data_IF_110526674463
#
_entry.id   IF_110526674463
#
_cell.length_a   1.000
_cell.length_b   1.000
_cell.length_c   1.000
_cell.angle_alpha   90.00
_cell.angle_beta   90.00
_cell.angle_gamma   90.00
#
_symmetry.space_group_name_H-M   'P 1'
#
loop_
_entity.id
_entity.type
_entity.pdbx_description
1 polymer ?
#
# COMPACT_ATOMS: atom_id res chain seq x y z
N UNK A 1 -30.30 -26.05 -5.09
CA UNK A 1 -30.49 -25.58 -4.32
C UNK A 1 -30.94 -24.63 -3.33
N UNK A 2 -30.60 -25.12 -1.98
CA UNK A 2 -31.93 -23.79 -1.18
C UNK A 2 -29.93 -23.06 -0.71
N UNK A 3 -30.54 -21.64 -0.96
CA UNK A 3 -29.35 -20.71 -0.71
C UNK A 3 -29.66 -20.44 0.82
N UNK A 4 -28.26 -20.89 2.02
CA UNK A 4 -28.40 -20.77 3.29
C UNK A 4 -28.39 -18.86 3.43
N UNK A 5 -29.75 -19.35 4.28
CA UNK A 5 -29.07 -17.39 4.27
C UNK A 5 -27.83 -16.80 6.19
N UNK A 6 -27.40 -15.51 5.65
CA UNK A 6 -26.21 -15.88 6.38
C UNK A 6 -26.58 -14.61 7.68
N UNK A 7 -26.38 -14.64 8.43
CA UNK A 7 -26.90 -14.01 9.30
C UNK A 7 -25.40 -13.27 10.37
N UNK A 8 -25.47 -11.88 10.66
CA UNK A 8 -24.51 -11.42 11.22
C UNK A 8 -24.43 -11.45 12.79
N UNK A 9 -23.48 -11.73 13.88
CA UNK A 9 -23.55 -11.80 15.03
C UNK A 9 -22.11 -11.26 15.83
N UNK A 10 -22.73 -10.60 16.92
CA UNK A 10 -21.37 -9.72 17.15
C UNK A 10 -20.94 -11.36 18.45
N UNK A 11 -19.73 -10.96 18.82
CA UNK A 11 -19.01 -11.75 19.74
C UNK A 11 -18.77 -11.22 21.38
N UNK A 12 -19.40 -11.30 22.06
CA UNK A 12 -18.80 -10.72 23.57
C UNK A 12 -17.71 -11.09 24.50
N UNK A 13 -17.24 -12.36 24.02
CA UNK A 13 -16.36 -13.37 24.78
C UNK A 13 -14.85 -13.08 23.63
N UNK A 14 -14.60 -12.03 23.26
CA UNK A 14 -13.60 -11.92 22.48
C UNK A 14 -12.32 -11.55 23.46
N UNK A 15 -10.93 -11.86 22.77
CA UNK A 15 -9.76 -11.78 24.35
C UNK A 15 -9.20 -10.71 23.07
N UNK A 16 -8.46 -10.19 23.70
CA UNK A 16 -7.21 -9.40 23.63
C UNK A 16 -6.63 -10.10 22.39
N UNK A 17 -6.11 -9.20 21.52
CA UNK A 17 -4.90 -9.69 20.58
C UNK A 17 -3.69 -8.76 20.87
N UNK A 18 -2.61 -9.62 20.59
CA UNK A 18 -1.09 -8.52 20.80
C UNK A 18 -0.32 -8.99 19.89
N UNK A 19 0.12 -8.25 19.06
CA UNK A 19 0.82 -7.95 17.81
C UNK A 19 2.32 -7.82 18.69
N UNK A 20 3.69 -8.55 17.96
CA UNK A 20 5.11 -8.42 18.12
C UNK A 20 5.32 -8.00 16.33
N UNK A 21 6.38 -6.92 15.90
CA UNK A 21 6.67 -6.44 15.02
C UNK A 21 7.93 -6.35 15.14
N UNK A 22 9.13 -6.95 14.67
CA UNK A 22 10.26 -7.24 14.43
C UNK A 22 10.54 -6.46 12.78
N UNK A 23 11.60 -5.70 12.17
CA UNK A 23 12.24 -5.32 11.30
C UNK A 23 13.67 -4.90 11.45
N UNK A 24 14.24 -5.19 10.13
CA UNK A 24 15.35 -4.86 9.71
C UNK A 24 15.64 -4.35 8.51
N UNK A 25 16.01 -2.70 8.53
CA UNK A 25 16.08 -2.05 7.52
C UNK A 25 17.49 -1.55 7.01
N UNK A 26 17.76 -1.25 5.96
CA UNK A 26 18.90 -1.81 5.19
C UNK A 26 18.96 -0.48 4.23
N UNK A 27 19.67 0.94 4.08
CA UNK A 27 19.58 1.87 2.93
C UNK A 27 20.92 2.12 2.58
N UNK A 28 21.16 2.12 1.13
CA UNK A 28 22.05 2.21 0.22
C UNK A 28 21.76 3.66 -0.82
N UNK A 29 22.41 4.94 -0.38
CA UNK A 29 22.42 5.74 -1.53
C UNK A 29 23.44 5.83 -2.23
N UNK A 30 23.51 6.07 -3.78
CA UNK A 30 24.68 6.91 -4.03
C UNK A 30 24.15 7.77 -5.57
N UNK A 31 24.86 8.09 -6.34
CA UNK A 31 24.92 9.42 -7.47
C UNK A 31 23.76 8.45 -8.52
N UNK A 32 24.05 7.39 -8.36
CA UNK A 32 23.26 6.13 -9.65
C UNK A 32 22.33 5.24 -9.17
N UNK A 33 22.10 4.99 -7.61
CA UNK A 33 21.03 3.99 -7.11
C UNK A 33 20.76 4.50 -5.98
N UNK A 34 19.36 4.59 -5.13
CA UNK A 34 18.74 4.44 -4.13
C UNK A 34 18.56 3.36 -3.96
N UNK A 35 18.91 2.19 -2.70
CA UNK A 35 18.24 1.50 -2.64
C UNK A 35 17.73 1.62 -1.15
N UNK A 36 16.54 0.72 -0.60
CA UNK A 36 15.95 0.73 0.61
C UNK A 36 15.27 -0.67 0.33
N UNK A 37 16.35 -1.32 1.75
CA UNK A 37 15.37 -2.89 1.83
C UNK A 37 15.10 -2.87 3.16
N UNK A 38 14.06 -3.83 3.35
CA UNK A 38 13.15 -3.59 4.68
C UNK A 38 13.10 -5.76 4.84
N UNK A 39 13.56 -5.90 5.57
CA UNK A 39 12.04 -7.50 5.89
C UNK A 39 11.99 -7.21 7.85
N UNK A 40 10.60 -7.72 7.08
CA UNK A 40 9.54 -7.74 8.72
C UNK A 40 8.97 -8.79 8.52
N UNK A 41 9.12 -8.82 9.76
CA UNK A 41 7.91 -10.30 10.62
C UNK A 41 6.87 -9.33 11.53
N UNK A 42 5.69 -10.12 11.46
CA UNK A 42 4.65 -9.76 12.12
C UNK A 42 4.13 -10.86 12.72
N UNK A 43 4.14 -11.21 14.34
CA UNK A 43 3.35 -12.33 14.76
C UNK A 43 2.26 -11.62 16.02
N UNK A 44 0.78 -12.12 15.79
CA UNK A 44 -0.25 -11.98 16.43
C UNK A 44 -0.97 -13.14 17.10
N UNK A 45 -0.83 -12.79 18.39
CA UNK A 45 -1.64 -14.00 19.31
C UNK A 45 -3.27 -13.79 19.56
N UNK A 46 -4.08 -14.34 19.50
CA UNK A 46 -5.12 -14.55 19.63
C UNK A 46 -5.91 -13.53 18.39
N UNK A 47 -5.71 -13.34 17.50
CA UNK A 47 -5.68 -12.24 16.19
C UNK A 47 -7.50 -13.07 16.17
N UNK A 48 -7.82 -10.87 16.07
CA UNK A 48 -9.56 -11.16 15.88
C UNK A 48 -9.27 -11.12 14.29
N UNK A 49 -10.60 -12.07 13.86
CA UNK A 49 -10.94 -12.17 12.62
C UNK A 49 -12.17 -12.78 12.68
N UNK A 50 -12.99 -12.29 11.43
CA UNK A 50 -14.00 -12.31 10.50
C UNK A 50 -13.85 -14.13 10.04
N UNK A 51 -15.21 -14.54 10.55
CA UNK A 51 -15.07 -16.23 10.12
C UNK A 51 -16.90 -16.66 10.19
N UNK A 52 -17.06 -17.55 9.00
CA UNK A 52 -18.41 -18.29 8.84
C UNK A 52 -18.58 -19.50 10.18
N UNK A 53 -19.10 -19.17 10.83
CA UNK A 53 -19.27 -20.73 11.17
C UNK A 53 -20.97 -21.37 10.74
N UNK A 54 -21.14 -22.91 11.05
CA UNK A 54 -22.43 -23.17 10.40
C UNK A 54 -23.25 -23.69 11.78
N UNK A 55 -24.43 -23.27 12.04
CA UNK A 55 -25.46 -23.49 12.72
C UNK A 55 -27.14 -23.79 12.52
N UNK A 56 -27.20 -25.18 12.25
CA UNK A 56 -27.95 -25.62 11.74
C UNK A 56 -27.98 -25.61 10.45
N UNK A 57 -29.36 -24.82 9.83
CA UNK A 57 -29.32 -24.53 8.61
C UNK A 57 -28.93 -23.29 7.44
N UNK A 58 -28.05 -22.38 8.36
CA UNK A 58 -28.12 -20.77 7.84
C UNK A 58 -26.29 -21.38 8.45
N UNK A 59 -25.84 -19.77 7.87
CA UNK A 59 -24.21 -19.42 8.24
C UNK A 59 -24.48 -17.76 9.11
N UNK A 60 -24.07 -17.96 10.13
CA UNK A 60 -23.11 -17.08 11.06
C UNK A 60 -22.01 -16.80 10.39
N UNK A 61 -22.03 -15.07 10.43
CA UNK A 61 -20.61 -14.33 10.36
C UNK A 61 -20.55 -13.68 11.59
N UNK A 62 -19.43 -13.86 12.84
CA UNK A 62 -19.02 -13.11 13.54
C UNK A 62 -17.80 -13.02 13.77
N UNK A 63 -16.53 -12.46 14.64
CA UNK A 63 -15.60 -12.29 14.81
C UNK A 63 -15.48 -13.32 15.68
N UNK A 64 -14.05 -13.73 16.09
CA UNK A 64 -13.64 -15.06 16.56
C UNK A 64 -12.30 -14.61 16.86
N UNK A 65 -11.63 -14.99 18.13
CA UNK A 65 -10.21 -15.28 17.96
C UNK A 65 -9.59 -16.36 17.11
N UNK A 66 -8.49 -16.45 16.69
CA UNK A 66 -7.66 -17.20 15.90
C UNK A 66 -6.43 -17.35 17.01
N UNK A 67 -5.87 -18.86 16.69
CA UNK A 67 -4.94 -19.51 17.19
C UNK A 67 -3.55 -18.44 17.75
N UNK A 68 -3.23 -17.94 15.93
CA UNK A 68 -2.14 -16.83 15.71
C UNK A 68 -2.34 -16.42 13.83
N UNK A 69 -1.74 -15.66 13.93
CA UNK A 69 -1.51 -14.78 12.47
C UNK A 69 0.19 -14.49 12.87
N UNK A 70 0.68 -14.99 11.63
CA UNK A 70 1.91 -14.43 10.76
C UNK A 70 2.19 -13.64 9.55
N UNK A 71 2.72 -13.05 9.19
CA UNK A 71 3.27 -12.33 8.40
C UNK A 71 4.85 -12.36 8.45
N UNK A 72 5.37 -12.91 7.11
CA UNK A 72 6.78 -12.60 6.94
C UNK A 72 7.13 -12.20 5.62
N UNK A 73 7.48 -10.60 5.21
CA UNK A 73 7.47 -9.98 4.30
C UNK A 73 8.75 -9.03 4.09
N UNK A 74 9.14 -8.57 3.04
CA UNK A 74 10.06 -7.20 2.60
C UNK A 74 9.45 -6.55 2.07
N UNK A 75 10.03 -5.20 1.96
CA UNK A 75 10.43 -4.24 0.86
C UNK A 75 11.62 -3.82 -0.02
N UNK A 76 11.28 -3.88 -0.96
CA UNK A 76 12.58 -3.36 -2.08
C UNK A 76 11.89 -2.10 -2.75
N UNK A 77 12.65 -0.82 -2.22
CA UNK A 77 12.41 0.00 -3.07
C UNK A 77 13.81 0.43 -3.85
N UNK A 78 14.09 0.59 -4.90
CA UNK A 78 14.78 0.63 -5.88
C UNK A 78 14.89 1.69 -6.68
N UNK A 79 15.54 3.04 -6.58
CA UNK A 79 15.48 4.36 -7.36
C UNK A 79 17.07 4.28 -8.56
N UNK A 80 16.72 3.86 -9.65
CA UNK A 80 17.76 4.36 -10.54
C UNK A 80 18.19 4.88 -11.21
N UNK A 81 19.00 6.25 -11.17
CA UNK A 81 19.16 7.73 -11.70
C UNK A 81 20.72 7.07 -12.96
N UNK A 82 20.41 6.42 -14.03
CA UNK A 82 21.02 6.65 -15.04
C UNK A 82 22.25 7.67 -15.68
N UNK A 83 21.69 8.77 -15.42
CA UNK A 83 22.83 9.86 -15.41
C UNK A 83 23.00 10.75 -14.14
N UNK A 84 22.50 10.06 -12.96
CA UNK A 84 23.58 10.53 -11.62
C UNK A 84 22.64 11.98 -11.64
N UNK A 85 21.53 12.40 -12.01
CA UNK A 85 20.46 13.44 -11.82
C UNK A 85 19.37 13.00 -11.97
N UNK A 86 18.12 13.64 -11.85
CA UNK A 86 17.26 13.70 -11.80
C UNK A 86 16.25 13.75 -12.99
N UNK A 87 16.92 13.98 -14.37
CA UNK A 87 16.65 13.80 -15.18
C UNK A 87 15.92 12.89 -16.25
N UNK A 88 16.24 11.86 -15.57
CA UNK A 88 15.52 10.39 -15.69
C UNK A 88 15.71 9.39 -14.66
N UNK A 89 14.69 9.23 -13.46
CA UNK A 89 14.65 8.15 -12.75
C UNK A 89 13.73 7.10 -13.22
N UNK A 90 14.31 5.87 -12.81
CA UNK A 90 13.34 4.41 -12.48
C UNK A 90 13.20 4.17 -11.24
N UNK A 91 11.99 4.25 -10.96
CA UNK A 91 11.61 3.38 -9.30
C UNK A 91 10.95 1.76 -9.58
N UNK A 92 11.33 0.71 -8.83
CA UNK A 92 11.08 -0.15 -8.59
C UNK A 92 10.60 -0.10 -7.04
N UNK A 93 9.18 -0.10 -6.68
CA UNK A 93 8.96 -0.60 -5.21
C UNK A 93 8.36 -2.57 -5.69
N UNK A 94 8.68 -3.29 -4.51
CA UNK A 94 8.35 -4.89 -4.11
C UNK A 94 8.33 -5.05 -2.96
N UNK A 95 6.83 -5.00 -2.33
CA UNK A 95 6.46 -5.55 -1.42
C UNK A 95 6.27 -7.26 -1.13
N UNK A 96 6.77 -8.08 -1.32
CA UNK A 96 6.83 -9.37 -1.35
C UNK A 96 6.43 -9.71 0.53
N UNK A 97 4.93 -10.80 0.57
CA UNK A 97 4.89 -10.92 1.86
C UNK A 97 3.60 -12.34 1.70
N UNK A 98 4.34 -13.07 2.86
CA UNK A 98 3.13 -13.99 3.33
C UNK A 98 2.10 -13.13 4.49
N UNK A 99 1.23 -13.78 4.65
CA UNK A 99 -0.19 -13.59 5.97
C UNK A 99 -0.64 -15.31 5.58
N UNK A 100 -0.42 -15.71 6.87
CA UNK A 100 -0.59 -16.83 7.40
C UNK A 100 -1.47 -16.50 8.72
N UNK A 101 -2.89 -17.23 8.62
CA UNK A 101 -4.24 -17.03 9.76
C UNK A 101 -4.07 -18.40 10.51
N UNK A 102 -3.99 -18.75 11.54
CA UNK A 102 -4.52 -20.12 11.98
C UNK A 102 -6.13 -20.04 12.56
N UNK A 103 -6.61 -20.61 12.52
CA UNK A 103 -8.15 -20.72 13.65
C UNK A 103 -8.04 -22.42 14.38
N UNK A 104 -8.97 -22.57 15.04
CA UNK A 104 -9.10 -23.84 15.65
C UNK A 104 -9.53 -24.91 14.45
N UNK A 105 -9.72 -24.38 13.38
CA UNK A 105 -10.65 -25.50 12.50
C UNK A 105 -9.28 -25.56 11.07
N UNK A 106 -9.21 -24.12 10.81
CA UNK A 106 -8.68 -23.46 9.79
C UNK A 106 -7.82 -22.99 9.25
N UNK A 107 -6.59 -22.95 8.59
CA UNK A 107 -5.30 -22.19 7.76
C UNK A 107 -5.17 -21.31 7.20
N UNK A 108 -5.37 -20.62 6.63
CA UNK A 108 -5.15 -19.51 5.58
C UNK A 108 -3.86 -19.33 5.58
N UNK A 109 -3.50 -19.23 3.92
CA UNK A 109 -2.36 -18.51 3.74
C UNK A 109 -2.39 -17.97 2.35
N UNK A 110 -2.03 -16.61 2.20
CA UNK A 110 -1.45 -16.10 1.06
C UNK A 110 -0.16 -15.34 0.88
N UNK A 111 0.12 -15.63 -0.23
CA UNK A 111 1.35 -15.23 -0.86
C UNK A 111 0.97 -13.75 -1.58
N UNK A 112 1.54 -12.50 -1.14
CA UNK A 112 1.21 -11.21 -2.38
C UNK A 112 2.71 -10.30 -2.33
N UNK A 113 2.37 -10.00 -3.65
CA UNK A 113 3.65 -8.86 -3.49
C UNK A 113 3.20 -7.63 -4.58
N UNK A 114 2.52 -6.58 -3.81
CA UNK A 114 2.02 -4.75 -3.91
C UNK A 114 3.46 -4.80 -4.68
N UNK A 115 3.29 -4.08 -5.56
CA UNK A 115 4.37 -3.58 -7.27
C UNK A 115 3.87 -2.69 -7.37
N UNK A 116 4.76 -1.70 -7.55
CA UNK A 116 4.98 -0.39 -8.20
C UNK A 116 5.88 0.00 -9.10
N UNK A 117 5.62 0.27 -10.04
CA UNK A 117 7.56 0.66 -11.19
C UNK A 117 7.04 1.83 -11.51
N UNK A 118 7.64 2.96 -11.63
CA UNK A 118 7.58 4.27 -12.07
C UNK A 118 8.87 4.96 -13.41
N UNK A 119 8.39 5.79 -13.86
CA UNK A 119 9.23 6.19 -14.89
C UNK A 119 9.40 7.63 -14.97
N UNK A 120 10.06 8.34 -14.21
CA UNK A 120 10.23 9.37 -13.93
C UNK A 120 11.03 10.56 -15.21
N UNK A 121 10.69 11.55 -15.95
CA UNK A 121 11.63 12.17 -16.73
C UNK A 121 11.07 13.89 -16.54
N UNK A 122 12.48 14.28 -15.83
CA UNK A 122 12.65 16.10 -15.51
C UNK A 122 13.49 16.53 -16.73
N UNK A 123 13.10 17.55 -17.45
CA UNK A 123 14.21 18.23 -18.65
C UNK A 123 13.35 19.92 -18.76
N UNK A 124 14.38 20.72 -17.96
CA UNK A 124 14.05 21.88 -17.77
C UNK A 124 12.22 22.84 -17.20
N UNK A 125 11.78 22.88 -18.22
CA UNK A 125 10.68 23.49 -17.43
C UNK A 125 9.63 22.09 -17.89
N UNK A 126 9.53 20.64 -18.16
CA UNK A 126 9.19 19.79 -18.57
C UNK A 126 9.24 18.54 -17.60
N UNK A 127 8.24 18.02 -17.30
CA UNK A 127 8.20 16.68 -16.16
C UNK A 127 7.29 15.63 -16.91
N UNK A 128 7.80 14.87 -16.84
CA UNK A 128 6.76 12.97 -17.57
C UNK A 128 6.83 12.67 -16.03
N UNK A 129 5.99 11.59 -16.06
CA UNK A 129 5.75 10.58 -15.66
C UNK A 129 5.08 9.25 -16.16
N UNK A 130 5.15 7.98 -15.95
CA UNK A 130 4.63 6.74 -16.31
C UNK A 130 4.51 5.81 -15.08
N UNK A 131 3.46 5.72 -14.51
CA UNK A 131 3.70 4.64 -13.46
C UNK A 131 2.61 3.63 -13.80
N UNK A 132 2.83 2.36 -13.18
CA UNK A 132 2.48 0.76 -13.38
C UNK A 132 2.37 -0.14 -12.55
N UNK A 133 1.99 -0.82 -12.27
CA UNK A 133 1.75 -1.84 -10.87
C UNK A 133 0.59 -3.18 -11.82
N UNK A 134 1.39 -4.39 -11.48
CA UNK A 134 0.64 -5.22 -11.58
C UNK A 134 -0.61 -6.03 -10.43
N UNK A 135 -1.46 -5.88 -10.72
CA UNK A 135 -2.74 -6.52 -9.65
C UNK A 135 -2.12 -7.72 -9.07
N UNK A 136 -2.24 -7.55 -7.51
CA UNK A 136 -1.66 -8.79 -6.56
C UNK A 136 -2.52 -8.64 -5.67
N UNK A 137 -2.90 -10.30 -5.20
CA UNK A 137 -4.25 -10.42 -4.04
C UNK A 137 -3.48 -10.13 -2.76
N UNK A 138 -4.08 -9.60 -1.87
CA UNK A 138 -3.65 -9.26 -0.57
C UNK A 138 -4.72 -10.17 0.39
N UNK A 139 -4.19 -10.81 1.73
CA UNK A 139 -5.07 -11.34 2.52
C UNK A 139 -5.66 -9.92 3.81
N UNK A 140 -7.09 -10.18 3.70
CA UNK A 140 -7.51 -9.69 4.84
C UNK A 140 -8.73 -10.59 5.70
N UNK A 141 -8.33 -11.11 6.62
CA UNK A 141 -8.84 -11.68 7.12
C UNK A 141 -9.09 -13.25 6.62
N UNK A 142 -10.33 -13.80 6.25
CA UNK A 142 -10.12 -15.12 5.54
C UNK A 142 -10.76 -14.55 4.18
N UNK A 143 -10.35 -13.53 3.78
CA UNK A 143 -10.62 -12.85 2.24
C UNK A 143 -9.15 -12.68 1.31
N UNK A 144 -9.39 -12.85 0.27
CA UNK A 144 -8.36 -12.42 -0.57
C UNK A 144 -8.88 -11.11 -1.32
N UNK A 145 -8.29 -9.76 -1.29
CA UNK A 145 -8.85 -8.49 -2.32
C UNK A 145 -7.99 -8.48 -2.79
N UNK A 146 -8.01 -8.38 -4.61
CA UNK A 146 -6.93 -8.19 -5.56
C UNK A 146 -6.91 -6.62 -5.63
N UNK A 147 -5.57 -6.18 -5.82
CA UNK A 147 -5.84 -4.51 -5.93
C UNK A 147 -5.87 -4.29 -7.51
N UNK A 148 -6.09 -3.02 -8.10
CA UNK A 148 -6.07 -2.48 -9.35
C UNK A 148 -4.94 -2.87 -10.01
N UNK A 149 -5.14 -2.59 -11.21
CA UNK A 149 -3.88 -2.70 -12.41
C UNK A 149 -3.96 -0.49 -12.37
N UNK A 150 -2.70 -0.09 -12.26
CA UNK A 150 -2.51 1.10 -12.41
C UNK A 150 -1.69 0.96 -13.79
N UNK A 151 -2.00 2.01 -14.64
CA UNK A 151 -1.36 2.40 -15.02
C UNK A 151 -1.43 3.74 -16.37
N UNK A 152 -0.63 4.53 -15.76
CA UNK A 152 -0.97 5.92 -15.84
C UNK A 152 -0.07 6.92 -16.31
N UNK A 153 -0.19 8.08 -16.87
CA UNK A 153 0.73 8.54 -17.59
C UNK A 153 0.28 10.08 -17.48
N UNK A 154 1.44 10.85 -16.99
CA UNK A 154 0.98 12.53 -16.92
C UNK A 154 2.38 13.33 -17.59
N UNK A 155 2.02 14.58 -17.99
CA UNK A 155 3.26 15.18 -18.22
C UNK A 155 2.48 16.54 -18.01
N UNK A 156 3.51 16.95 -17.31
CA UNK A 156 3.43 18.96 -17.10
C UNK A 156 4.34 19.79 -17.24
N UNK A 157 3.95 21.14 -18.05
CA UNK A 157 4.95 21.86 -17.89
C UNK A 157 5.10 23.04 -16.86
N UNK A 158 6.11 23.74 -16.51
CA UNK A 158 6.28 24.58 -15.74
C UNK A 158 6.48 26.19 -16.73
N UNK A 159 5.63 27.00 -16.41
CA UNK A 159 5.76 28.52 -16.99
C UNK A 159 5.88 29.57 -15.87
N UNK A 160 6.84 29.89 -15.43
CA UNK A 160 6.98 30.76 -14.34
C UNK A 160 6.10 30.43 -13.00
N UNK A 161 5.41 31.04 -12.65
CA UNK A 161 4.11 30.64 -11.69
C UNK A 161 3.11 29.76 -11.95
N UNK A 162 3.40 29.26 -13.01
CA UNK A 162 1.67 28.56 -13.99
C UNK A 162 2.63 27.36 -14.45
N UNK A 163 1.86 26.02 -13.92
CA UNK A 163 1.76 24.73 -14.17
C UNK A 163 1.05 23.81 -15.14
N UNK A 164 0.78 23.78 -15.81
CA UNK A 164 -0.02 23.33 -17.13
C UNK A 164 0.19 21.64 -17.14
N UNK A 165 -0.85 20.87 -16.54
CA UNK A 165 -0.51 19.09 -16.75
C UNK A 165 -1.70 18.51 -17.38
N UNK A 166 -1.47 17.09 -18.59
CA UNK A 166 -2.14 16.18 -18.93
C UNK A 166 -1.83 15.16 -18.28
N UNK A 167 -2.77 14.44 -17.56
CA UNK A 167 -2.72 13.19 -17.59
C UNK A 167 -3.50 11.85 -18.05
N UNK A 168 -3.61 10.87 -18.32
CA UNK A 168 -4.49 9.56 -18.50
C UNK A 168 -4.18 8.60 -17.18
N UNK A 169 -4.97 7.98 -16.88
CA UNK A 169 -5.49 6.94 -15.99
C UNK A 169 -5.76 5.67 -16.30
N UNK A 170 -5.48 4.78 -15.93
CA UNK A 170 -6.23 3.52 -16.57
C UNK A 170 -6.33 3.22 -17.67
N UNK A 171 -5.11 3.34 -18.31
CA UNK A 171 -4.79 3.38 -19.89
C UNK A 171 -5.34 2.10 -20.69
N UNK A 172 -6.23 1.89 -21.32
CA UNK A 172 -6.84 0.85 -21.94
C UNK A 172 -7.49 -0.20 -21.14
N UNK A 173 -7.28 -0.16 -20.08
CA UNK A 173 -7.95 -0.96 -18.90
C UNK A 173 -9.27 -0.38 -17.85
N UNK A 174 -10.28 -1.49 -17.41
CA UNK A 174 -11.15 -1.04 -16.74
C UNK A 174 -10.00 -0.93 -15.54
N UNK A 175 -10.53 -0.03 -14.29
CA UNK A 175 -10.04 -0.19 -12.95
C UNK A 175 -11.41 -1.38 -12.12
N UNK A 176 -10.47 -2.47 -11.86
CA UNK A 176 -11.79 -3.40 -11.61
C UNK A 176 -10.97 -4.47 -10.27
N UNK A 177 -11.67 -4.46 -9.38
CA UNK A 177 -11.38 -5.03 -8.02
C UNK A 177 -11.74 -6.30 -7.48
N UNK A 178 -11.22 -6.90 -7.01
CA UNK A 178 -12.00 -8.46 -6.76
C UNK A 178 -11.84 -8.93 -5.19
N UNK A 179 -13.00 -9.03 -4.38
CA UNK A 179 -12.47 -9.51 -3.21
C UNK A 179 -13.21 -11.09 -3.21
N UNK A 180 -12.39 -11.98 -3.04
CA UNK A 180 -13.35 -13.51 -2.69
C UNK A 180 -12.30 -14.37 -1.44
N UNK A 181 -13.69 -14.99 -0.73
CA UNK A 181 -12.99 -15.63 0.31
C UNK A 181 -12.03 -16.62 0.20
N UNK A 182 -11.34 -17.30 1.14
CA UNK A 182 -10.22 -18.20 0.78
C UNK A 182 -10.50 -19.64 0.70
N UNK A 183 -10.79 -20.60 -0.31
CA UNK A 183 -10.91 -21.55 -0.57
C UNK A 183 -11.02 -22.41 0.80
N UNK A 184 -10.76 -22.35 1.78
CA UNK A 184 -10.87 -23.14 2.89
C UNK A 184 -12.14 -22.29 3.88
N UNK A 185 -12.89 -21.31 3.34
CA UNK A 185 -13.42 -21.21 4.34
C UNK A 185 -15.48 -22.02 3.57
N UNK A 186 -16.12 -22.17 4.74
CA UNK A 186 -17.22 -22.96 4.39
C UNK A 186 -17.93 -21.93 3.47
N UNK A 187 -18.10 -20.85 3.54
CA UNK A 187 -18.72 -19.96 2.62
C UNK A 187 -17.80 -19.47 1.35
N UNK A 188 -18.25 -19.80 0.58
CA UNK A 188 -17.92 -19.33 -0.82
C UNK A 188 -18.22 -17.85 -1.11
N UNK A 189 -17.80 -17.25 -0.84
CA UNK A 189 -18.18 -15.57 -1.46
C UNK A 189 -17.26 -15.11 -3.01
N UNK A 190 -17.76 -14.31 -3.83
CA UNK A 190 -16.67 -13.94 -5.15
C UNK A 190 -17.67 -12.50 -4.90
N UNK A 191 -16.73 -11.66 -5.32
CA UNK A 191 -17.40 -10.11 -5.75
C UNK A 191 -16.09 -9.84 -6.23
N UNK A 192 -17.05 -9.16 -7.37
CA UNK A 192 -16.32 -8.65 -8.61
C UNK A 192 -16.88 -7.14 -8.94
N UNK A 193 -16.17 -6.02 -8.89
CA UNK A 193 -16.70 -4.65 -9.32
C UNK A 193 -15.63 -4.27 -10.29
N UNK A 194 -16.40 -3.75 -12.04
CA UNK A 194 -15.72 -3.11 -12.42
C UNK A 194 -15.88 -1.70 -12.94
N UNK A 195 -15.30 -0.62 -12.82
CA UNK A 195 -15.52 0.56 -12.91
C UNK A 195 -15.02 1.02 -14.34
N UNK A 196 -16.25 1.08 -15.66
CA UNK A 196 -15.98 1.44 -16.67
C UNK A 196 -15.71 2.53 -16.96
N UNK A 197 -15.92 3.78 -16.05
CA UNK A 197 -16.36 5.05 -16.57
C UNK A 197 -15.02 5.34 -16.29
N UNK A 198 -13.88 4.86 -15.62
CA UNK A 198 -13.02 5.64 -15.35
C UNK A 198 -11.70 4.61 -16.03
N UNK A 199 -12.05 4.11 -17.37
CA UNK A 199 -11.37 3.43 -18.34
C UNK A 199 -10.58 4.73 -19.35
N UNK A 200 -9.46 4.73 -18.94
CA UNK A 200 -9.03 5.88 -20.20
C UNK A 200 -9.31 7.21 -19.85
N UNK A 201 -8.96 7.81 -18.45
CA UNK A 201 -9.75 8.57 -18.04
C UNK A 201 -8.68 9.64 -18.40
N UNK A 202 -8.76 10.97 -19.08
CA UNK A 202 -7.96 11.89 -19.30
C UNK A 202 -8.23 13.08 -18.24
N UNK A 203 -7.07 13.75 -17.73
CA UNK A 203 -7.26 14.75 -16.52
C UNK A 203 -6.50 15.85 -16.90
N UNK A 204 -6.79 17.06 -17.12
CA UNK A 204 -6.19 18.57 -17.44
C UNK A 204 -6.10 19.08 -16.07
N UNK A 205 -4.91 20.06 -16.14
CA UNK A 205 -4.60 20.50 -14.95
C UNK A 205 -3.85 22.01 -15.02
N UNK A 206 -4.32 23.06 -14.76
CA UNK A 206 -3.81 24.24 -14.36
C UNK A 206 -3.64 24.78 -13.06
N UNK A 207 -2.57 24.67 -12.53
CA UNK A 207 -1.94 25.44 -11.13
C UNK A 207 -1.49 26.56 -10.86
N UNK A 208 -1.24 27.46 -10.70
CA UNK A 208 -1.25 28.97 -10.11
C UNK A 208 -0.06 29.11 -8.75
N UNK A 209 0.97 28.86 -8.93
CA UNK A 209 1.65 29.47 -7.32
C UNK A 209 1.82 30.84 -7.03
N UNK A 210 0.81 31.68 -6.27
CA UNK A 210 0.64 32.45 -5.79
C UNK A 210 1.86 32.79 -4.38
N UNK A 211 3.52 33.34 -4.82
CA UNK A 211 3.78 33.91 -3.59
C UNK A 211 4.04 35.35 -3.15
N UNK A 212 3.69 35.80 -2.43
CA UNK A 212 3.02 37.05 -2.11
C UNK A 212 4.09 37.75 -1.06
N UNK A 213 4.92 37.09 -0.07
CA UNK A 213 5.60 37.14 1.07
C UNK A 213 7.13 37.16 0.34
N UNK A 214 7.74 38.31 1.19
CA UNK A 214 9.60 38.42 0.90
C UNK A 214 9.88 36.92 1.61
N UNK A 215 10.75 36.40 0.93
CA UNK A 215 11.58 35.04 1.59
C UNK A 215 12.53 34.98 2.86
N UNK A 216 12.32 35.56 4.05
CA UNK A 216 12.89 35.80 5.05
C UNK A 216 13.36 34.53 5.50
N UNK A 217 14.66 33.93 4.93
CA UNK A 217 15.63 33.27 5.32
C UNK A 217 15.78 33.17 7.06
N UNK A 218 14.81 32.31 7.79
CA UNK A 218 15.03 32.50 9.04
C UNK A 218 16.37 31.62 9.46
N UNK A 219 17.71 32.30 9.57
CA UNK A 219 18.75 31.11 10.09
C UNK A 219 19.02 31.14 11.24
N UNK A 220 17.84 30.49 12.06
CA UNK A 220 18.44 30.03 13.68
C UNK A 220 19.68 30.06 13.90
N UNK A 221 20.26 31.06 13.96
CA UNK A 221 21.89 30.72 14.43
C UNK A 221 21.55 30.10 16.14
N UNK A 222 21.77 28.46 16.52
CA UNK A 222 21.57 28.12 18.01
C UNK A 222 23.03 28.13 18.43
N UNK A 223 22.71 29.92 19.22
CA UNK A 223 24.09 29.94 20.17
C UNK A 223 24.07 29.31 21.02
N UNK A 224 24.25 27.77 21.69
CA UNK A 224 24.58 27.14 22.63
C UNK A 224 25.47 27.67 23.37
N UNK A 225 25.11 28.90 24.30
CA UNK A 225 25.81 29.40 25.58
C UNK A 225 26.08 28.03 26.83
N UNK A 226 27.50 27.27 26.15
CA UNK A 226 27.55 26.81 27.37
C UNK A 226 27.71 27.66 28.37
N UNK A 227 26.40 27.76 29.60
CA UNK A 227 26.62 27.66 31.09
C UNK A 227 27.31 26.41 31.80
N UNK A 228 28.73 27.00 32.05
CA UNK A 228 29.71 26.20 33.13
C UNK A 228 28.76 26.01 34.36
N UNK A 229 28.10 24.43 34.71
CA UNK A 229 27.65 24.25 35.66
C UNK A 229 29.09 23.91 36.56
N UNK A 230 28.66 24.66 37.84
CA UNK A 230 29.83 24.36 38.60
C UNK A 230 29.69 22.78 39.14
N UNK A 231 30.97 22.01 39.90
CA UNK A 231 31.39 20.85 39.57
C UNK A 231 30.78 21.38 41.74
N UNK A 232 30.00 20.47 41.80
CA UNK A 232 30.18 20.28 43.28
C UNK A 232 30.60 18.94 43.92
#
# INVERSE_FOLDING_TARGET
MTSKDIYYSGNPNLRNEHSYTNALLYNFYSKYLDLELILSHLYKTSPIIGYYNEEGNHFIYNSVNGNYAYTYGGRVNASIKPFGTNLLRLQITLDPCKNTISTAKNKFSVFSCPNYFSLDFNYKNWSANYTYSIPTYSAEGIYKTRSEEKNDFSIAYQLKNWKFSLGMVFIGKDATYITKTNNNSIVQEYLERSIRDNKSMCIFGIEFNFNSGKNKSISRKIENKDTDAPIF
#
